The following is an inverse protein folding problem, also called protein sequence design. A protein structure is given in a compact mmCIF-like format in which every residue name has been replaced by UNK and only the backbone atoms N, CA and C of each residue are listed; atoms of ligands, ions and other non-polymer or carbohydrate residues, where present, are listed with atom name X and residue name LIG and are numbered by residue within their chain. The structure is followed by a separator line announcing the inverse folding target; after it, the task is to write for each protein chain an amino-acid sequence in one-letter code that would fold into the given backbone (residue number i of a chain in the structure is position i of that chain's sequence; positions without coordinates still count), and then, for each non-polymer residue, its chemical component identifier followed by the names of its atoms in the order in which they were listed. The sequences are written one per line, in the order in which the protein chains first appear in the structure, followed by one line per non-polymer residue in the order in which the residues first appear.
data_IF_838837299937
#
_entry.id   IF_838837299937
#
_cell.length_a   1.000
_cell.length_b   1.000
_cell.length_c   1.000
_cell.angle_alpha   90.00
_cell.angle_beta   90.00
_cell.angle_gamma   90.00
#
_symmetry.space_group_name_H-M   'P 1'
#
loop_
_entity.id
_entity.type
_entity.pdbx_description
1 polymer ?
#
# COMPACT_ATOMS: atom_id res chain seq x y z
N UNK A 1 -9.46 21.94 17.82
CA UNK A 1 -9.82 21.67 16.47
C UNK A 1 -9.85 19.95 16.20
N UNK A 2 -10.13 19.21 15.50
CA UNK A 2 -10.04 17.69 15.72
C UNK A 2 -8.88 17.20 15.46
N UNK A 3 -8.20 16.46 16.34
CA UNK A 3 -6.77 15.75 15.80
C UNK A 3 -6.63 15.35 14.18
N UNK A 4 -7.52 15.18 13.34
CA UNK A 4 -7.53 14.66 11.97
C UNK A 4 -7.14 16.24 10.93
N UNK A 5 -7.79 17.15 11.86
CA UNK A 5 -7.51 18.50 11.49
C UNK A 5 -6.31 19.39 11.23
N UNK A 6 -5.20 19.03 12.07
CA UNK A 6 -3.83 19.53 12.42
C UNK A 6 -3.10 18.74 11.30
N UNK A 7 -2.39 20.35 10.89
CA UNK A 7 -1.50 20.18 9.77
C UNK A 7 -2.10 19.18 8.32
N UNK A 8 -1.27 18.28 8.02
CA UNK A 8 -1.49 16.87 6.66
C UNK A 8 -2.09 16.29 7.33
N UNK A 9 -2.97 15.97 8.40
CA UNK A 9 -2.56 14.27 8.68
C UNK A 9 -3.81 13.91 7.99
N UNK A 10 -4.81 14.31 7.89
CA UNK A 10 -5.72 14.11 6.90
C UNK A 10 -5.48 13.26 6.01
N UNK A 11 -4.77 13.31 5.40
CA UNK A 11 -4.41 12.80 4.05
C UNK A 11 -3.81 11.40 4.10
N UNK A 12 -3.10 10.87 5.00
CA UNK A 12 -2.80 9.65 5.64
C UNK A 12 -3.91 8.77 6.27
N UNK A 13 -4.48 9.56 7.15
CA UNK A 13 -6.07 9.22 7.85
C UNK A 13 -6.60 8.57 7.17
N UNK A 14 -7.20 9.56 5.82
CA UNK A 14 -7.84 9.32 4.56
C UNK A 14 -7.58 7.76 4.17
N UNK A 15 -6.18 7.72 3.14
CA UNK A 15 -5.31 6.54 2.79
C UNK A 15 -5.74 5.29 3.49
N UNK A 16 -5.82 5.28 5.28
CA UNK A 16 -5.41 4.12 6.10
C UNK A 16 -6.71 3.42 6.26
N UNK A 17 -8.08 4.61 6.03
CA UNK A 17 -9.44 4.29 6.74
C UNK A 17 -10.05 3.83 4.87
N UNK A 18 -9.59 4.24 3.99
CA UNK A 18 -10.29 4.17 2.68
C UNK A 18 -9.60 2.60 2.06
N UNK A 19 -8.55 2.36 2.12
CA UNK A 19 -7.91 1.52 1.74
C UNK A 19 -8.33 0.13 2.95
N UNK A 20 -7.89 0.05 3.63
CA UNK A 20 -8.52 -1.29 4.50
C UNK A 20 -10.16 -1.45 4.23
N UNK A 21 -11.27 0.03 4.17
CA UNK A 21 -12.62 0.03 3.53
C UNK A 21 -12.65 -0.81 2.50
N UNK A 22 -11.75 -0.69 1.51
CA UNK A 22 -11.74 -1.22 0.11
C UNK A 22 -11.45 -2.77 0.35
N UNK A 23 -10.76 -3.50 0.72
CA UNK A 23 -10.50 -4.61 1.54
C UNK A 23 -11.46 -5.36 2.15
N UNK A 24 -12.27 -4.83 3.33
CA UNK A 24 -13.19 -5.54 4.16
C UNK A 24 -14.49 -5.38 3.08
N UNK A 25 -14.73 -4.04 2.45
CA UNK A 25 -16.37 -3.90 1.69
C UNK A 25 -16.25 -5.25 0.95
N UNK A 26 -15.29 -5.36 -0.13
CA UNK A 26 -15.33 -6.14 -1.03
C UNK A 26 -15.06 -8.02 -0.80
N UNK A 27 -14.64 -7.99 0.39
CA UNK A 27 -14.35 -9.39 0.75
C UNK A 27 -15.65 -10.03 1.40
N UNK A 28 -16.61 -8.95 2.46
CA UNK A 28 -17.90 -9.00 3.12
C UNK A 28 -18.64 -9.43 1.40
N UNK A 29 -18.46 -8.07 0.75
CA UNK A 29 -20.03 -8.74 -0.41
C UNK A 29 -19.33 -10.17 -1.42
N UNK A 30 -18.19 -10.86 -1.73
CA UNK A 30 -18.01 -11.79 -1.91
C UNK A 30 -18.16 -12.68 -1.08
N UNK A 31 -18.29 -12.83 -0.46
CA UNK A 31 -18.32 -13.83 0.96
C UNK A 31 -20.00 -13.92 1.05
N UNK A 32 -20.66 -13.15 1.16
CA UNK A 32 -22.12 -12.78 1.03
C UNK A 32 -22.80 -13.45 -0.25
N UNK A 33 -22.46 -13.42 -1.85
CA UNK A 33 -22.36 -13.71 -2.81
C UNK A 33 -22.24 -15.08 -3.17
N UNK A 34 -21.16 -15.73 -2.09
CA UNK A 34 -20.41 -16.74 -2.48
C UNK A 34 -19.33 -17.33 -3.17
N UNK A 35 -18.73 -15.76 -3.94
CA UNK A 35 -18.07 -15.78 -5.08
C UNK A 35 -16.89 -16.11 -5.08
N UNK A 36 -16.39 -16.54 -3.43
CA UNK A 36 -14.83 -16.99 -2.74
C UNK A 36 -15.02 -17.98 -1.39
N UNK A 37 -14.50 -18.31 -0.95
CA UNK A 37 -13.82 -19.47 -0.03
C UNK A 37 -13.91 -18.07 1.22
N UNK A 38 -14.64 -18.81 2.08
CA UNK A 38 -14.19 -17.88 3.70
C UNK A 38 -13.14 -17.89 3.71
N UNK A 39 -11.91 -18.67 4.10
CA UNK A 39 -10.97 -18.96 4.82
C UNK A 39 -9.32 -18.56 3.49
N UNK A 40 -8.81 -17.50 3.74
CA UNK A 40 -7.83 -16.66 2.90
C UNK A 40 -8.16 -17.11 1.58
N UNK A 41 -8.91 -16.59 1.06
CA UNK A 41 -8.83 -16.31 -0.40
C UNK A 41 -8.00 -14.77 -0.62
N UNK A 42 -7.45 -14.96 -2.22
CA UNK A 42 -6.27 -13.84 -2.36
C UNK A 42 -7.42 -12.31 -2.45
N UNK A 43 -6.45 -11.08 -2.36
CA UNK A 43 -7.00 -9.76 -2.08
C UNK A 43 -7.77 -9.77 -3.41
N UNK A 44 -7.52 -10.29 -4.65
CA UNK A 44 -7.82 -9.94 -5.87
C UNK A 44 -8.68 -10.41 -6.50
N UNK A 45 -9.44 -11.91 -5.60
CA UNK A 45 -9.97 -13.12 -5.89
C UNK A 45 -11.58 -11.95 -5.28
N UNK A 46 -11.32 -11.56 -4.42
CA UNK A 46 -12.44 -10.80 -3.63
C UNK A 46 -13.16 -9.78 -3.96
N UNK A 47 -12.16 -9.06 -5.60
CA UNK A 47 -12.86 -8.14 -6.27
C UNK A 47 -13.30 -8.35 -7.88
N UNK A 48 -12.78 -9.83 -7.78
CA UNK A 48 -13.16 -10.36 -9.82
C UNK A 48 -14.26 -10.50 -10.25
N UNK A 49 -15.55 -10.65 -9.52
CA UNK A 49 -16.79 -10.76 -10.39
C UNK A 49 -17.63 -9.44 -10.01
N UNK A 50 -18.59 -9.05 -10.84
CA UNK A 50 -19.40 -7.89 -10.35
C UNK A 50 -20.19 -8.20 -9.66
N UNK A 51 -20.76 -7.62 -8.60
CA UNK A 51 -20.14 -5.98 -8.69
C UNK A 51 -19.18 -5.55 -7.79
N UNK A 52 -18.53 -6.66 -7.40
CA UNK A 52 -17.46 -6.44 -6.26
C UNK A 52 -16.09 -6.29 -7.08
N UNK A 53 -16.11 -6.52 -7.83
CA UNK A 53 -14.75 -5.65 -9.69
C UNK A 53 -15.07 -4.25 -9.37
N UNK A 54 -16.42 -3.79 -9.60
CA UNK A 54 -16.28 -2.69 -10.00
C UNK A 54 -16.44 -1.27 -8.81
N UNK A 55 -16.83 -2.32 -7.82
CA UNK A 55 -16.41 -1.31 -6.31
C UNK A 55 -15.02 -1.25 -5.84
N UNK A 56 -14.36 -2.34 -5.95
CA UNK A 56 -12.64 -3.13 -5.47
C UNK A 56 -12.16 -1.67 -6.63
N UNK A 57 -12.26 -1.93 -7.60
CA UNK A 57 -11.56 -0.81 -9.02
C UNK A 57 -11.79 0.22 -8.40
N UNK A 58 -12.61 0.97 -8.37
CA UNK A 58 -13.03 2.30 -7.94
C UNK A 58 -12.40 3.06 -6.50
N UNK A 59 -12.91 2.06 -5.79
CA UNK A 59 -12.39 2.39 -4.66
C UNK A 59 -10.63 2.07 -4.53
N UNK A 60 -9.82 1.05 -5.05
CA UNK A 60 -8.93 1.03 -5.14
C UNK A 60 -8.13 1.67 -5.84
N UNK A 61 -8.55 3.08 -6.71
CA UNK A 61 -8.44 3.63 -7.55
C UNK A 61 -7.92 5.41 -6.46
N UNK A 62 -9.10 4.91 -6.08
CA UNK A 62 -9.30 6.31 -4.86
C UNK A 62 -8.23 6.48 -3.72
N UNK A 63 -7.79 4.92 -3.50
CA UNK A 63 -6.61 4.62 -2.56
C UNK A 63 -5.54 4.96 -3.33
N UNK A 64 -5.46 4.49 -4.69
CA UNK A 64 -3.96 5.24 -5.54
C UNK A 64 -3.44 6.38 -5.75
N UNK A 65 -4.38 7.70 -5.81
CA UNK A 65 -4.64 8.97 -5.67
C UNK A 65 -4.48 9.48 -4.88
N UNK A 66 -5.33 8.85 -3.47
CA UNK A 66 -4.52 9.31 -1.92
C UNK A 66 -3.34 8.88 -1.49
N UNK A 67 -2.94 7.61 -1.97
CA UNK A 67 -1.36 7.20 -1.88
C UNK A 67 -0.23 8.32 -2.72
N UNK A 68 -0.72 8.76 -3.91
CA UNK A 68 -0.01 10.23 -4.29
C UNK A 68 0.39 11.22 -3.75
N UNK A 69 -0.74 11.69 -3.44
CA UNK A 69 -1.14 13.05 -2.30
C UNK A 69 0.00 12.84 -1.21
N UNK A 70 -0.33 11.70 -0.34
CA UNK A 70 0.07 11.36 1.01
C UNK A 70 1.59 11.33 0.60
N UNK A 71 2.38 10.43 -0.50
CA UNK A 71 3.66 10.14 -0.64
C UNK A 71 4.54 11.81 -1.22
N UNK A 72 4.07 12.56 -1.90
CA UNK A 72 4.56 13.82 -2.36
C UNK A 72 3.84 14.41 -0.87
N UNK A 73 3.45 14.44 -0.03
CA UNK A 73 3.67 15.27 0.49
C UNK A 73 4.51 15.01 1.94
N UNK A 74 4.87 13.84 2.05
CA UNK A 74 5.65 13.11 2.48
C UNK A 74 7.39 13.65 2.23
N UNK A 75 7.37 13.34 0.79
CA UNK A 75 8.59 13.99 0.12
C UNK A 75 8.82 15.46 0.28
N UNK A 76 7.66 16.31 0.10
CA UNK A 76 8.28 17.59 0.72
C UNK A 76 8.10 18.41 2.07
N UNK A 77 7.76 17.13 2.74
CA UNK A 77 7.82 17.04 4.50
C UNK A 77 9.82 16.38 4.67
N UNK A 78 10.61 15.30 4.08
CA UNK A 78 11.13 15.52 4.31
C UNK A 78 12.37 16.04 3.65
N UNK A 79 12.00 16.66 1.95
CA UNK A 79 12.60 18.05 1.50
C UNK A 79 13.03 19.21 2.89
N UNK A 80 12.03 19.91 3.14
CA UNK A 80 12.31 20.47 4.25
C UNK A 80 13.03 20.34 5.18
N UNK A 81 12.97 19.29 5.80
CA UNK A 81 13.37 18.76 6.86
C UNK A 81 14.70 18.53 6.42
N UNK A 82 15.41 18.65 5.53
CA UNK A 82 16.91 18.01 4.67
C UNK A 82 17.32 19.51 4.61
N UNK A 83 16.50 20.72 3.56
CA UNK A 83 17.38 21.95 3.93
C UNK A 83 17.74 22.25 5.30
N UNK A 84 16.87 22.65 6.19
CA UNK A 84 16.78 22.57 7.55
C UNK A 84 17.84 21.94 8.35
N UNK A 85 18.29 20.72 8.23
CA UNK A 85 18.92 20.03 9.13
C UNK A 85 20.26 19.17 8.18
N UNK A 86 20.67 19.28 6.94
CA UNK A 86 21.18 18.48 5.92
C UNK A 86 21.40 17.26 6.38
N UNK A 87 20.24 16.39 6.65
CA UNK A 87 20.59 15.13 7.24
C UNK A 87 20.20 13.90 6.58
N UNK A 88 19.25 13.97 5.47
CA UNK A 88 18.63 13.32 4.87
C UNK A 88 19.35 13.32 3.26
N UNK A 89 20.17 12.45 2.67
CA UNK A 89 20.65 13.13 1.22
C UNK A 89 19.52 13.44 0.44
N UNK A 90 19.23 14.69 -0.56
CA UNK A 90 18.28 14.76 -1.69
C UNK A 90 17.63 13.70 -2.47
N UNK A 91 18.80 12.88 -2.98
CA UNK A 91 19.02 11.56 -3.75
C UNK A 91 18.03 10.11 -3.15
N UNK A 92 17.88 10.31 -1.79
CA UNK A 92 17.35 9.30 -1.18
C UNK A 92 15.83 9.48 -1.25
N UNK A 93 15.13 10.79 -0.88
CA UNK A 93 13.90 11.38 -1.05
C UNK A 93 13.57 11.42 -2.50
N UNK A 94 14.32 11.64 -3.05
CA UNK A 94 13.43 11.65 -4.60
C UNK A 94 13.40 9.97 -5.19
N UNK A 95 14.26 9.28 -4.55
CA UNK A 95 14.56 7.41 -4.72
C UNK A 95 13.47 6.97 -3.80
N UNK A 96 12.87 7.48 -3.08
CA UNK A 96 11.83 7.10 -2.12
C UNK A 96 10.40 7.53 -2.71
N UNK A 97 10.50 8.73 -3.48
CA UNK A 97 9.33 9.37 -3.83
C UNK A 97 8.94 8.17 -5.16
N UNK A 98 10.00 7.88 -6.44
CA UNK A 98 10.08 7.43 -7.47
C UNK A 98 9.55 5.98 -7.04
N UNK A 99 9.40 5.19 -6.21
CA UNK A 99 9.16 3.88 -5.39
C UNK A 99 7.71 4.19 -5.41
N UNK A 100 7.51 4.76 -4.17
CA UNK A 100 6.01 5.14 -3.94
C UNK A 100 4.76 5.72 -5.26
N UNK A 101 5.52 6.12 -5.95
CA UNK A 101 4.62 6.83 -7.72
C UNK A 101 4.32 5.71 -8.56
N UNK A 102 5.70 4.72 -8.48
CA UNK A 102 5.42 3.76 -9.20
C UNK A 102 4.44 2.61 -8.73
N UNK A 103 4.81 2.36 -7.61
CA UNK A 103 4.06 1.82 -6.67
C UNK A 103 2.24 2.45 -6.70
N UNK A 104 1.79 3.33 -6.76
CA UNK A 104 0.51 3.88 -6.87
C UNK A 104 0.16 4.01 -8.48
N UNK A 105 1.03 4.14 -9.28
CA UNK A 105 0.26 3.97 -10.66
C UNK A 105 -0.08 2.29 -11.30
N UNK A 106 0.90 1.28 -10.19
CA UNK A 106 0.85 -0.34 -10.37
C UNK A 106 -0.48 -1.02 -9.57
N UNK A 107 -1.25 -0.27 -8.83
CA UNK A 107 -1.96 -0.33 -8.20
C UNK A 107 -3.49 -0.12 -8.98
N UNK A 108 -3.34 1.14 -9.86
CA UNK A 108 -3.90 1.52 -10.78
C UNK A 108 -4.24 0.31 -11.99
N UNK A 109 -3.21 -0.36 -12.11
CA UNK A 109 -3.27 -1.75 -13.17
C UNK A 109 -4.13 -3.16 -12.59
N UNK A 110 -3.83 -2.99 -10.93
CA UNK A 110 -4.24 -4.04 -10.18
C UNK A 110 -5.73 -3.43 -10.18
N UNK A 111 -6.58 -2.55 -10.16
CA UNK A 111 -7.52 -2.30 -10.05
C UNK A 111 -8.06 -2.14 -11.18
N UNK A 112 -7.94 -1.82 -12.15
CA UNK A 112 -8.68 -2.01 -13.90
C UNK A 112 -8.25 -3.52 -14.06
N UNK A 113 -7.43 -4.01 -14.42
CA UNK A 113 -7.13 -5.24 -14.48
C UNK A 113 -7.59 -6.41 -13.83
N UNK A 114 -9.03 -7.36 -14.06
CA UNK A 114 -9.35 -8.25 -12.85
C UNK A 114 -8.10 -9.45 -13.16
N UNK A 115 -8.08 -10.34 -12.13
CA UNK A 115 -7.06 -11.35 -12.32
C UNK A 115 -7.96 -12.27 -12.94
N UNK A 116 -9.15 -12.73 -13.16
CA UNK A 116 -9.94 -13.54 -13.81
C UNK A 116 -9.68 -13.09 -15.42
N UNK A 117 -9.69 -12.08 -15.78
CA UNK A 117 -9.85 -11.59 -17.12
C UNK A 117 -9.17 -11.54 -17.81
N UNK A 118 -8.14 -10.83 -16.86
CA UNK A 118 -6.68 -10.66 -17.58
C UNK A 118 -5.41 -11.11 -16.73
N UNK A 119 -5.49 -11.68 -16.42
CA UNK A 119 -4.34 -12.38 -15.29
C UNK A 119 -3.07 -12.03 -15.47
N UNK A 120 -2.18 -12.19 -16.69
CA UNK A 120 -0.88 -11.68 -17.22
C UNK A 120 -0.77 -10.07 -16.49
N UNK A 121 -1.71 -8.99 -16.74
CA UNK A 121 -1.75 -7.77 -16.97
C UNK A 121 -1.84 -7.50 -15.21
N UNK A 122 -2.67 -8.38 -14.41
CA UNK A 122 -2.73 -8.11 -13.23
C UNK A 122 -1.94 -8.66 -12.55
N UNK A 123 -0.84 -9.62 -12.67
CA UNK A 123 -0.28 -10.10 -11.97
C UNK A 123 1.15 -9.64 -11.91
N UNK A 124 1.18 -8.69 -13.43
CA UNK A 124 2.21 -8.23 -13.86
C UNK A 124 1.83 -6.47 -13.12
N UNK A 125 0.69 -6.07 -12.25
CA UNK A 125 0.67 -4.95 -11.88
C UNK A 125 0.79 -4.94 -10.32
N UNK A 126 0.70 -6.27 -9.67
CA UNK A 126 0.50 -6.59 -8.60
C UNK A 126 1.75 -6.68 -8.21
N UNK A 127 2.75 -7.67 -9.30
CA UNK A 127 3.99 -7.56 -8.79
C UNK A 127 5.03 -6.77 -8.80
N UNK A 128 4.77 -5.47 -9.79
CA UNK A 128 5.51 -4.42 -9.53
C UNK A 128 5.03 -3.12 -8.33
N UNK A 129 3.68 -3.38 -8.13
CA UNK A 129 2.84 -2.37 -6.74
C UNK A 129 3.64 -2.92 -5.70
N UNK A 130 3.86 -4.07 -5.25
CA UNK A 130 4.45 -5.27 -4.34
C UNK A 130 5.81 -4.78 -4.11
N UNK A 131 6.21 -5.01 -5.37
CA UNK A 131 8.22 -4.59 -5.40
C UNK A 131 8.62 -3.40 -4.95
N UNK A 132 7.67 -2.31 -5.52
CA UNK A 132 7.69 -0.94 -5.31
C UNK A 132 7.53 -0.47 -3.90
N UNK A 133 6.43 -0.94 -3.78
CA UNK A 133 6.07 -0.50 -2.62
C UNK A 133 6.09 -1.09 -1.05
N UNK A 134 6.92 -2.53 -1.33
CA UNK A 134 8.19 -2.67 0.16
C UNK A 134 9.76 -1.84 -0.34
N UNK A 135 10.00 -1.53 -1.63
CA UNK A 135 11.06 -0.76 -1.51
C UNK A 135 11.12 0.75 -0.95
N UNK A 136 9.88 1.10 -1.26
CA UNK A 136 9.42 2.62 -0.59
C UNK A 136 9.59 2.73 0.83
N UNK A 137 8.69 1.60 1.82
CA UNK A 137 8.54 1.34 3.22
C UNK A 137 9.93 1.09 3.32
N UNK A 138 10.63 0.59 2.80
CA UNK A 138 12.29 0.35 3.13
C UNK A 138 13.22 1.36 3.16
N UNK A 139 13.01 2.10 2.28
CA UNK A 139 13.58 3.76 1.87
C UNK A 139 12.94 4.48 2.99
N UNK A 140 12.16 4.53 3.38
CA UNK A 140 11.43 5.52 4.31
C UNK A 140 11.33 4.90 5.42
N UNK A 141 11.99 3.75 5.99
CA UNK A 141 12.25 3.77 7.25
C UNK A 141 13.86 3.81 7.41
N UNK A 142 14.87 4.09 6.42
CA UNK A 142 16.23 4.39 6.08
C UNK A 142 16.01 6.02 6.69
N UNK A 143 15.33 6.60 5.79
CA UNK A 143 15.21 7.83 5.67
C UNK A 143 14.44 8.49 7.25
N UNK A 144 13.56 8.00 7.93
CA UNK A 144 13.19 8.07 9.23
C UNK A 144 14.25 8.23 10.51
N UNK A 145 14.84 7.12 10.25
CA UNK A 145 16.62 7.28 11.12
C UNK A 145 17.49 7.81 10.76
N UNK A 146 17.56 8.38 9.60
CA UNK A 146 18.44 9.61 9.10
C UNK A 146 17.97 10.84 10.02
N UNK A 147 16.76 11.25 9.38
CA UNK A 147 16.15 12.40 9.92
C UNK A 147 15.88 12.60 11.71
N UNK A 148 16.09 11.48 12.34
CA UNK A 148 16.04 11.65 13.89
C UNK A 148 17.41 11.92 14.70
N UNK A 149 16.64 12.94 15.29
CA UNK A 149 15.11 13.66 15.90
C UNK A 149 14.81 14.26 15.86
N UNK A 150 14.57 14.87 14.57
CA UNK A 150 13.66 15.53 13.46
C UNK A 150 12.79 15.05 13.26
N UNK A 151 11.54 15.51 13.29
CA UNK A 151 9.99 15.31 12.74
C UNK A 151 9.05 13.69 13.61
N UNK A 152 10.23 12.23 13.27
CA UNK A 152 9.52 11.08 14.10
C UNK A 152 10.33 10.70 15.51
N UNK A 153 9.61 10.35 16.11
CA UNK A 153 10.31 9.37 17.55
C UNK A 153 11.01 8.39 17.19
N UNK A 154 12.14 7.64 17.91
CA UNK A 154 12.62 6.74 17.86
C UNK A 154 11.51 5.37 17.73
N UNK A 155 10.36 5.47 18.70
CA UNK A 155 9.63 4.40 18.94
C UNK A 155 8.49 4.37 17.43
N UNK A 156 8.73 5.42 16.42
CA UNK A 156 7.93 4.95 15.35
C UNK A 156 9.03 4.52 14.10
N UNK A 157 10.22 5.29 14.24
CA UNK A 157 11.56 4.49 13.08
C UNK A 157 11.37 2.83 13.48
N UNK A 158 11.38 2.31 14.61
CA UNK A 158 11.73 0.88 15.08
C UNK A 158 9.92 0.60 14.44
N UNK A 159 9.03 0.90 14.82
CA UNK A 159 8.05 0.64 14.16
C UNK A 159 7.58 0.66 12.82
N UNK A 160 8.13 1.41 11.76
CA UNK A 160 8.70 1.83 10.40
C UNK A 160 9.45 0.17 9.96
N UNK A 161 10.69 0.09 10.18
CA UNK A 161 11.25 -1.05 10.75
C UNK A 161 11.19 -2.25 10.84
N UNK A 162 10.12 -2.49 11.94
CA UNK A 162 9.40 -3.87 12.04
C UNK A 162 8.40 -3.89 10.93
N UNK A 163 7.52 -3.26 10.23
CA UNK A 163 6.75 -3.51 9.33
C UNK A 163 7.23 -3.43 8.16
N UNK A 164 8.56 -2.51 7.81
CA UNK A 164 8.95 -2.96 6.57
C UNK A 164 9.24 -4.42 6.30
N UNK A 165 10.06 -4.71 7.79
CA UNK A 165 10.98 -5.87 8.04
C UNK A 165 9.98 -7.13 7.32
N UNK A 166 8.65 -7.06 8.32
CA UNK A 166 7.27 -8.19 7.83
C UNK A 166 7.17 -7.91 6.68
N UNK A 167 7.12 -6.94 6.22
CA UNK A 167 6.25 -6.59 4.59
C UNK A 167 7.10 -7.53 3.98
N UNK A 168 8.61 -6.97 3.62
CA UNK A 168 9.90 -7.72 3.04
C UNK A 168 9.75 -9.55 2.70
N UNK A 169 9.50 -9.81 4.48
CA UNK A 169 9.61 -11.49 4.31
C UNK A 169 8.25 -12.06 4.24
N UNK A 170 7.11 -11.54 3.93
CA UNK A 170 5.91 -11.98 3.34
C UNK A 170 5.57 -12.02 1.98
N UNK A 171 6.73 -10.97 1.36
CA UNK A 171 6.64 -10.91 -0.15
C UNK A 171 7.48 -12.16 -0.24
N UNK A 172 8.20 -12.81 -0.19
CA UNK A 172 9.00 -13.76 -1.01
C UNK A 172 7.91 -15.15 -0.66
N UNK A 173 7.80 -15.59 -0.17
CA UNK A 173 6.53 -16.14 0.23
C UNK A 173 5.01 -16.15 -0.73
N UNK A 174 4.87 -14.71 -0.83
CA UNK A 174 3.34 -14.30 -1.64
C UNK A 174 3.81 -14.87 -3.16
N UNK A 175 5.11 -14.27 -3.68
CA UNK A 175 5.42 -14.50 -5.19
C UNK A 175 6.10 -16.14 -5.37
N UNK A 176 6.69 -16.84 -4.35
CA UNK A 176 7.01 -17.79 -4.97
C UNK A 176 6.19 -18.94 -4.92
N UNK A 177 5.09 -18.91 -3.57
CA UNK A 177 3.85 -19.83 -3.40
C UNK A 177 3.24 -19.78 -4.75
N UNK A 178 3.02 -18.29 -5.49
CA UNK A 178 1.96 -17.93 -6.21
C UNK A 178 2.17 -18.56 -7.54
N UNK A 179 3.52 -19.11 -8.19
CA UNK A 179 4.49 -19.39 -8.79
C UNK A 179 3.73 -20.83 -9.17
N UNK A 180 3.64 -21.83 -7.42
CA UNK A 180 3.45 -23.47 -7.73
C UNK A 180 1.26 -23.48 -7.46
N UNK A 181 0.70 -22.13 -8.02
CA UNK A 181 -1.16 -22.33 -8.11
C UNK A 181 -0.87 -22.49 -9.17
N UNK A 182 -1.74 -23.07 -9.69
CA UNK A 182 -2.06 -23.51 -11.38
C UNK A 182 -3.23 -23.43 -11.73
N UNK A 183 -4.24 -23.01 -10.42
CA UNK A 183 -6.13 -23.32 -10.66
C UNK A 183 -6.37 -22.11 -10.90
N UNK A 184 -6.86 -21.19 -11.24
CA UNK A 184 -7.19 -19.70 -11.32
C UNK A 184 -9.23 -20.13 -11.18
N UNK A 185 -9.80 -20.87 -10.38
CA UNK A 185 -10.81 -21.22 -9.71
C UNK A 185 -10.92 -20.56 -8.76
N UNK A 186 -11.79 -19.22 -8.35
CA UNK A 186 -12.16 -18.76 -7.11
C UNK A 186 -12.48 -19.85 -5.68
N UNK A 187 -13.29 -20.53 -5.68
CA UNK A 187 -13.33 -21.94 -5.15
C UNK A 187 -11.72 -22.72 -5.24
N UNK A 188 -11.56 -23.03 -3.92
CA UNK A 188 -10.46 -24.22 -3.59
C UNK A 188 -11.03 -25.21 -3.08
N UNK A 189 -10.03 -26.46 -3.46
CA UNK A 189 -10.70 -27.84 -2.81
C UNK A 189 -9.38 -28.35 -1.88
N UNK A 190 -9.79 -28.32 -0.90
CA UNK A 190 -8.32 -28.93 0.31
C UNK A 190 -7.47 -30.00 -0.20
N UNK A 191 -8.51 -30.46 -1.09
CA UNK A 191 -7.81 -32.04 -1.47
C UNK A 191 -6.94 -31.72 -2.61
N UNK A 192 -6.80 -30.64 -3.15
CA UNK A 192 -6.14 -29.86 -4.33
C UNK A 192 -4.54 -29.90 -3.86
N UNK A 193 -3.64 -30.75 -4.99
CA UNK A 193 -2.07 -30.65 -4.16
C UNK A 193 -1.49 -29.26 -3.84
N UNK A 194 -1.83 -27.92 -4.78
CA UNK A 194 -1.34 -26.48 -4.81
C UNK A 194 -2.19 -25.87 -3.51
N UNK A 195 -2.82 -26.21 -2.93
CA UNK A 195 -4.06 -25.75 -2.17
C UNK A 195 -3.18 -25.14 -0.92
N UNK A 196 -1.77 -25.77 -0.16
CA UNK A 196 -1.13 -25.24 0.54
C UNK A 196 -0.14 -24.10 0.23
N UNK A 197 0.12 -24.02 -1.36
CA UNK A 197 0.93 -22.57 -1.66
C UNK A 197 -0.14 -21.55 -1.96
N UNK A 198 -1.11 -21.75 -2.21
CA UNK A 198 -2.53 -20.75 -2.18
C UNK A 198 -2.33 -20.61 -0.85
N UNK A 199 -3.07 -21.10 -0.35
CA UNK A 199 -3.05 -20.27 1.32
C UNK A 199 -1.97 -19.71 1.78
N UNK A 200 -0.67 -20.55 1.37
CA UNK A 200 0.32 -19.83 2.19
C UNK A 200 1.00 -18.07 1.51
N UNK A 201 0.41 -18.38 0.25
CA UNK A 201 0.72 -17.07 -0.86
C UNK A 201 -0.23 -16.33 -0.40
N UNK A 202 -1.31 -16.18 -0.33
CA UNK A 202 -2.72 -15.48 0.21
C UNK A 202 -2.48 -15.09 1.52
N UNK A 203 -2.31 -15.39 2.54
CA UNK A 203 -2.21 -15.14 3.85
C UNK A 203 -0.82 -14.35 3.50
N UNK A 204 0.23 -14.16 2.99
CA UNK A 204 1.14 -13.59 2.69
C UNK A 204 0.91 -12.42 2.31
N UNK A 205 0.16 -12.45 0.96
CA UNK A 205 -0.56 -11.63 0.44
C UNK A 205 -1.31 -10.57 1.11
N UNK A 206 -2.27 -10.93 1.92
CA UNK A 206 -2.95 -10.06 3.42
C UNK A 206 -1.87 -9.19 4.13
N UNK A 207 -0.92 -9.88 4.87
CA UNK A 207 0.20 -9.68 5.94
C UNK A 207 0.88 -8.41 4.73
N UNK A 208 1.93 -8.32 3.27
CA UNK A 208 2.11 -7.36 2.94
C UNK A 208 0.81 -6.07 2.55
N UNK A 209 0.21 -6.47 2.07
CA UNK A 209 -1.11 -5.22 2.08
C UNK A 209 -1.07 -4.57 3.16
N UNK A 210 -1.43 -4.93 4.03
CA UNK A 210 -1.67 -4.73 5.90
C UNK A 210 -0.60 -3.97 6.05
N UNK A 211 0.58 -4.45 5.94
CA UNK A 211 2.01 -3.69 6.63
C UNK A 211 1.77 -2.57 5.56
N UNK A 212 1.64 -2.45 4.21
CA UNK A 212 1.26 -0.88 3.78
C UNK A 212 0.40 -0.15 4.37
N UNK A 213 -0.71 -0.39 4.59
CA UNK A 213 -1.59 0.56 5.66
C UNK A 213 -0.94 0.57 6.79
N UNK A 214 -0.59 -0.22 7.70
CA UNK A 214 0.24 0.11 8.69
C UNK A 214 1.41 1.23 8.82
N UNK A 215 1.77 1.13 8.22
CA UNK A 215 3.30 1.45 7.11
C UNK A 215 2.53 3.33 7.34
N UNK A 216 1.32 3.43 6.65
CA UNK A 216 1.01 4.85 6.33
C UNK A 216 0.34 5.78 7.74
N UNK A 217 -0.17 4.43 8.37
CA UNK A 217 -0.61 4.99 9.67
C UNK A 217 0.08 5.67 10.72
N UNK A 218 1.84 5.48 10.53
CA UNK A 218 2.89 6.03 10.86
C UNK A 218 3.02 7.38 10.50
N UNK A 219 2.45 8.13 9.69
CA UNK A 219 2.65 8.96 8.89
C UNK A 219 1.65 10.15 9.76
N UNK A 220 0.53 9.94 10.44
CA UNK A 220 -0.51 10.60 11.04
C UNK A 220 0.12 11.48 11.86
N UNK A 221 1.09 10.80 12.66
CA UNK A 221 1.60 12.09 13.51
C UNK A 221 2.47 12.87 13.20
N UNK A 222 3.38 12.56 12.29
CA UNK A 222 4.47 13.13 11.52
C UNK A 222 3.78 14.64 10.75
N UNK A 223 2.86 14.09 10.04
CA UNK A 223 2.10 14.97 9.23
C UNK A 223 1.04 16.26 9.96
N UNK A 224 0.89 16.00 11.73
CA UNK A 224 0.39 16.92 12.81
C UNK A 224 1.48 18.17 12.36
N UNK A 225 2.32 17.96 12.41
CA UNK A 225 3.76 18.60 12.13
C UNK A 225 3.85 19.64 11.13
N UNK A 226 2.79 19.26 10.37
CA UNK A 226 3.81 19.95 8.77
C UNK A 226 2.54 20.54 7.74
N UNK A 227 2.69 21.86 7.77
CA UNK A 227 1.62 22.53 6.59
C UNK A 227 2.41 22.72 5.27
N UNK A 228 1.18 22.88 4.24
CA UNK A 228 1.73 22.94 2.62
C UNK A 228 0.86 24.12 2.14
N UNK A 229 1.51 25.19 2.22
CA UNK A 229 0.74 26.40 1.62
C UNK A 229 1.75 26.29 -0.19
N UNK A 230 0.14 26.74 -0.93
CA UNK A 230 0.46 27.14 -2.80
C UNK A 230 0.09 28.35 -2.67
N UNK A 231 1.46 28.66 -3.26
CA UNK A 231 1.40 30.00 -3.91
C UNK A 231 1.01 30.14 -5.15
N UNK A 232 -0.41 31.10 -5.10
CA UNK A 232 -0.65 31.12 -7.41
C UNK A 232 0.11 32.69 -7.25
N UNK A 233 0.60 32.70 -8.42
CA UNK A 233 0.81 33.80 -8.97
C UNK A 233 -0.05 34.33 -10.36
N UNK A 234 -0.19 35.28 -10.74
CA UNK A 234 -0.90 35.75 -12.21
C UNK A 234 0.27 36.67 -12.98
N UNK A 235 0.76 36.44 -14.06
CA UNK A 235 1.70 37.39 -14.96
C UNK A 235 0.50 38.30 -15.91
N UNK A 236 0.55 39.33 -15.62
CA UNK A 236 -0.04 40.10 -16.74
C UNK A 236 0.72 40.14 -18.21
#
# INVERSE_FOLDING_TARGET
MFWFMQGLCFLPAFLVIWSSSTFIISYLIAIFRHDVDLIFPYISDTGANPPESCIFGLMTFISACAGIVTIYARYKFVEKLSEDTGMVKPCVNKTALVFGLISCVAMCIVATFQETTVTVVHDMGALLFFVSGVLYIIVQSVISYQAYPFGSSVWVCRARVTIASLAALAFFPTVICAFFVKQTTLHRDKGDQDYPFHVASAVCEWIVAFSFICFFLTYIDDFKLFTLQVKTEYQE
#
